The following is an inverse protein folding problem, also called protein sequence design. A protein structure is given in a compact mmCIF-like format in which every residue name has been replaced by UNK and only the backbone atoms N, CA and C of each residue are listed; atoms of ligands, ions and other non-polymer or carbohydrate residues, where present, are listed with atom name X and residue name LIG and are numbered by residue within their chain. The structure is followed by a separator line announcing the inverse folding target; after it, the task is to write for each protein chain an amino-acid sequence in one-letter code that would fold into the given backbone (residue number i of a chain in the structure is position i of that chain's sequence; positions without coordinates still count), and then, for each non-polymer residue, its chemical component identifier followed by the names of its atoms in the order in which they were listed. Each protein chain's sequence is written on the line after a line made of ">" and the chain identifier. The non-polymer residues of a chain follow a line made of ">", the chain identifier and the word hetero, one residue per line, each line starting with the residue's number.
data_IF_070363093163
#
_entry.id   IF_070363093163
#
_cell.length_a   1.000
_cell.length_b   1.000
_cell.length_c   1.000
_cell.angle_alpha   90.00
_cell.angle_beta   90.00
_cell.angle_gamma   90.00
#
_symmetry.space_group_name_H-M   'P 1'
#
loop_
_entity.id
_entity.type
_entity.pdbx_description
1 polymer ?
2 polymer ?
3 non-polymer ?
4 water ?
#
# COMPACT_ATOMS: atom_id res chain seq x y z
N UNK A 6 18.18 9.30 -14.01
CA UNK A 6 16.90 9.03 -14.71
C UNK A 6 15.80 9.88 -14.07
N UNK A 7 14.99 10.53 -14.90
CA UNK A 7 13.88 11.34 -14.38
C UNK A 7 12.64 11.19 -15.25
N UNK A 8 11.49 11.53 -14.70
CA UNK A 8 10.22 11.29 -15.38
C UNK A 8 9.12 12.16 -14.84
N UNK A 9 7.98 12.19 -15.51
CA UNK A 9 6.83 12.96 -15.04
C UNK A 9 5.54 12.16 -15.11
N UNK A 10 4.50 12.71 -14.51
CA UNK A 10 3.15 12.21 -14.70
C UNK A 10 2.44 13.07 -15.68
N UNK A 11 1.26 12.62 -16.11
CA UNK A 11 0.39 13.44 -16.92
C UNK A 11 -0.01 14.61 -16.03
N UNK A 12 -0.10 15.79 -16.63
CA UNK A 12 -0.38 17.02 -15.90
C UNK A 12 -1.72 17.61 -16.31
N UNK A 13 -2.38 18.22 -15.33
CA UNK A 13 -3.73 18.80 -15.49
C UNK A 13 -3.87 20.23 -14.99
N UNK A 14 -4.92 20.90 -15.47
CA UNK A 14 -5.39 22.13 -14.85
C UNK A 14 -6.69 21.89 -14.08
N UNK A 15 -6.89 22.68 -13.03
CA UNK A 15 -8.07 22.55 -12.19
C UNK A 15 -9.29 22.84 -13.07
N UNK A 16 -10.31 21.99 -12.93
CA UNK A 16 -11.53 22.00 -13.77
C UNK A 16 -11.36 21.62 -15.24
N UNK A 17 -10.19 21.09 -15.60
CA UNK A 17 -10.01 20.49 -16.93
C UNK A 17 -11.02 19.35 -17.15
N UNK A 18 -11.65 19.34 -18.31
CA UNK A 18 -12.52 18.21 -18.66
C UNK A 18 -11.88 17.39 -19.79
N UNK A 19 -11.83 16.09 -19.58
CA UNK A 19 -11.06 15.21 -20.43
C UNK A 19 -11.64 13.79 -20.38
N UNK A 20 -11.64 13.12 -21.52
CA UNK A 20 -12.17 11.77 -21.58
C UNK A 20 -11.16 10.79 -20.98
N UNK A 21 -11.70 9.82 -20.27
CA UNK A 21 -10.94 8.78 -19.63
C UNK A 21 -11.50 7.39 -19.95
N UNK A 22 -10.62 6.41 -19.86
CA UNK A 22 -10.97 5.01 -19.75
C UNK A 22 -10.28 4.57 -18.48
N UNK A 23 -10.99 3.83 -17.63
CA UNK A 23 -10.43 3.32 -16.39
C UNK A 23 -9.55 2.10 -16.73
N UNK A 24 -8.28 2.15 -16.38
CA UNK A 24 -7.38 1.01 -16.66
C UNK A 24 -7.09 0.11 -15.43
N UNK A 25 -7.34 0.62 -14.24
CA UNK A 25 -7.22 -0.26 -13.08
C UNK A 25 -8.16 0.25 -12.00
N UNK A 26 -8.65 -0.67 -11.18
CA UNK A 26 -9.71 -0.39 -10.23
C UNK A 26 -9.45 -1.11 -8.92
N UNK A 27 -9.56 -0.37 -7.82
CA UNK A 27 -9.49 -0.93 -6.49
C UNK A 27 -10.70 -0.55 -5.68
N UNK A 28 -11.16 0.71 -5.84
CA UNK A 28 -12.35 1.24 -5.14
C UNK A 28 -12.81 2.55 -5.76
N UNK A 29 -13.90 3.14 -5.24
CA UNK A 29 -14.23 4.52 -5.60
C UNK A 29 -13.23 5.54 -5.12
N UNK A 30 -12.36 5.18 -4.18
CA UNK A 30 -11.34 6.08 -3.67
C UNK A 30 -9.97 5.87 -4.28
N UNK A 31 -9.89 4.90 -5.18
CA UNK A 31 -8.64 4.46 -5.75
C UNK A 31 -8.83 3.71 -7.05
N UNK A 32 -8.77 4.43 -8.15
CA UNK A 32 -8.80 3.80 -9.44
C UNK A 32 -7.89 4.57 -10.37
N UNK A 33 -7.52 3.92 -11.47
CA UNK A 33 -6.53 4.46 -12.36
C UNK A 33 -7.14 4.66 -13.74
N UNK A 34 -6.82 5.80 -14.36
CA UNK A 34 -7.37 6.13 -15.67
C UNK A 34 -6.27 6.47 -16.65
N UNK A 35 -6.51 6.10 -17.91
CA UNK A 35 -5.86 6.73 -19.02
C UNK A 35 -6.66 7.93 -19.42
N UNK A 36 -6.01 9.10 -19.44
CA UNK A 36 -6.60 10.35 -19.89
C UNK A 36 -6.34 10.51 -21.40
N UNK A 37 -7.42 10.60 -22.18
CA UNK A 37 -7.32 10.55 -23.63
C UNK A 37 -7.10 11.94 -24.18
N UNK A 38 -5.88 12.43 -23.99
CA UNK A 38 -5.46 13.70 -24.55
C UNK A 38 -4.04 13.57 -25.09
N UNK A 39 -3.61 14.55 -25.87
CA UNK A 39 -2.26 14.60 -26.40
C UNK A 39 -1.80 13.30 -27.08
N UNK A 40 -2.72 12.58 -27.73
CA UNK A 40 -2.38 11.32 -28.42
C UNK A 40 -1.78 10.24 -27.47
N UNK A 41 -2.22 10.26 -26.21
CA UNK A 41 -1.72 9.36 -25.17
C UNK A 41 -1.74 7.89 -25.54
N UNK A 42 -2.92 7.36 -25.85
CA UNK A 42 -3.07 5.94 -26.09
C UNK A 42 -2.13 5.50 -27.21
N UNK A 43 -1.97 6.33 -28.25
CA UNK A 43 -1.12 5.95 -29.37
C UNK A 43 0.37 6.03 -29.00
N UNK A 44 0.78 7.11 -28.35
CA UNK A 44 2.18 7.23 -27.90
C UNK A 44 2.54 6.10 -26.93
N UNK A 45 1.60 5.72 -26.05
CA UNK A 45 1.82 4.63 -25.11
C UNK A 45 1.95 3.27 -25.82
N UNK A 46 1.09 2.98 -26.80
CA UNK A 46 1.27 1.82 -27.70
C UNK A 46 2.65 1.82 -28.37
N UNK A 47 3.06 2.97 -28.88
CA UNK A 47 4.36 3.04 -29.57
C UNK A 47 5.55 2.77 -28.64
N UNK A 48 5.49 3.34 -27.44
CA UNK A 48 6.53 3.13 -26.43
C UNK A 48 6.61 1.66 -26.04
N UNK A 49 5.45 1.05 -25.81
CA UNK A 49 5.36 -0.36 -25.43
C UNK A 49 5.90 -1.29 -26.49
N UNK A 50 5.62 -0.96 -27.74
CA UNK A 50 6.22 -1.68 -28.85
C UNK A 50 7.74 -1.54 -28.76
N UNK A 51 8.22 -0.31 -28.55
CA UNK A 51 9.66 -0.09 -28.45
C UNK A 51 10.28 -0.83 -27.27
N UNK A 52 9.52 -0.99 -26.19
CA UNK A 52 10.00 -1.72 -25.01
C UNK A 52 10.06 -3.21 -25.27
N UNK A 53 9.12 -3.72 -26.08
CA UNK A 53 9.14 -5.14 -26.44
C UNK A 53 10.42 -5.48 -27.22
N UNK A 54 10.77 -4.63 -28.17
CA UNK A 54 11.96 -4.84 -29.00
C UNK A 54 13.22 -4.76 -28.14
N UNK A 55 13.30 -3.69 -27.34
CA UNK A 55 14.43 -3.43 -26.47
C UNK A 55 14.59 -4.57 -25.46
N UNK A 56 13.48 -4.98 -24.83
CA UNK A 56 13.53 -5.99 -23.77
C UNK A 56 13.79 -7.37 -24.34
N UNK A 57 13.35 -7.58 -25.57
CA UNK A 57 13.43 -8.87 -26.22
C UNK A 57 14.85 -9.38 -26.35
N UNK A 58 15.84 -8.50 -26.37
CA UNK A 58 17.14 -8.92 -26.87
C UNK A 58 18.05 -9.59 -25.84
N UNK A 59 18.84 -10.53 -26.35
CA UNK A 59 19.82 -11.29 -25.58
C UNK A 59 21.19 -10.64 -25.74
N UNK A 60 21.90 -10.35 -24.63
CA UNK A 60 21.54 -10.59 -23.23
C UNK A 60 20.63 -9.51 -22.68
N UNK A 61 19.85 -9.84 -21.64
CA UNK A 61 19.07 -8.82 -20.94
C UNK A 61 19.99 -7.88 -20.14
N UNK A 62 19.39 -6.94 -19.42
CA UNK A 62 20.14 -5.97 -18.61
C UNK A 62 20.39 -6.39 -17.15
N UNK A 63 21.59 -6.10 -16.65
CA UNK A 63 21.86 -6.14 -15.23
C UNK A 63 21.10 -4.96 -14.60
N UNK A 64 20.06 -5.25 -13.83
CA UNK A 64 19.32 -4.20 -13.14
C UNK A 64 19.53 -4.30 -11.62
N UNK A 65 19.85 -3.17 -11.00
CA UNK A 65 20.02 -3.09 -9.56
C UNK A 65 18.78 -2.43 -8.92
N UNK A 66 17.97 -3.23 -8.22
CA UNK A 66 16.71 -2.74 -7.63
C UNK A 66 16.97 -1.81 -6.44
N UNK A 67 16.37 -0.64 -6.49
CA UNK A 67 16.37 0.30 -5.40
C UNK A 67 14.95 0.88 -5.36
N UNK A 68 14.49 1.19 -4.16
CA UNK A 68 13.11 1.64 -3.97
C UNK A 68 12.83 2.94 -4.69
N UNK A 69 11.75 2.94 -5.46
CA UNK A 69 11.37 4.06 -6.27
C UNK A 69 12.16 4.20 -7.57
N UNK A 70 13.02 3.23 -7.92
CA UNK A 70 13.80 3.29 -9.19
C UNK A 70 12.98 2.83 -10.42
N UNK A 71 13.11 3.55 -11.55
CA UNK A 71 12.39 3.09 -12.71
C UNK A 71 13.07 1.88 -13.36
N UNK A 72 12.25 1.05 -14.00
CA UNK A 72 12.73 -0.11 -14.75
C UNK A 72 11.68 -0.52 -15.76
N UNK A 73 12.00 -1.58 -16.50
CA UNK A 73 11.09 -2.33 -17.35
C UNK A 73 10.82 -3.60 -16.60
N UNK A 74 9.54 -3.98 -16.48
CA UNK A 74 9.15 -5.18 -15.75
C UNK A 74 8.24 -6.02 -16.62
N UNK A 75 8.42 -7.34 -16.59
CA UNK A 75 7.60 -8.27 -17.35
C UNK A 75 6.27 -8.46 -16.62
N UNK A 76 5.15 -8.31 -17.31
CA UNK A 76 3.81 -8.52 -16.73
C UNK A 76 3.22 -9.85 -17.22
N UNK A 77 3.15 -10.81 -16.31
CA UNK A 77 2.74 -12.18 -16.65
C UNK A 77 1.27 -12.27 -17.09
N UNK A 78 0.45 -11.32 -16.64
CA UNK A 78 -0.92 -11.17 -17.14
C UNK A 78 -1.07 -11.20 -18.66
N UNK A 79 -0.19 -10.52 -19.41
CA UNK A 79 -0.24 -10.62 -20.89
C UNK A 79 1.10 -10.98 -21.54
N UNK A 80 2.16 -11.18 -20.76
CA UNK A 80 3.44 -11.62 -21.31
C UNK A 80 4.25 -10.57 -22.05
N UNK A 81 4.06 -9.31 -21.71
CA UNK A 81 4.80 -8.22 -22.33
C UNK A 81 5.55 -7.40 -21.27
N UNK A 82 6.54 -6.63 -21.71
CA UNK A 82 7.26 -5.73 -20.82
C UNK A 82 6.60 -4.35 -20.73
N UNK A 83 6.60 -3.76 -19.53
CA UNK A 83 6.09 -2.40 -19.40
C UNK A 83 6.98 -1.59 -18.47
N UNK A 84 6.74 -0.28 -18.44
CA UNK A 84 7.42 0.62 -17.54
C UNK A 84 6.94 0.39 -16.11
N UNK A 85 7.86 0.51 -15.17
CA UNK A 85 7.56 0.24 -13.78
C UNK A 85 8.51 1.00 -12.84
N UNK A 86 8.07 1.16 -11.59
CA UNK A 86 8.88 1.62 -10.48
C UNK A 86 8.94 0.52 -9.42
N UNK A 87 10.13 0.33 -8.85
CA UNK A 87 10.31 -0.58 -7.73
C UNK A 87 9.53 -0.05 -6.51
N UNK A 88 8.59 -0.85 -6.03
CA UNK A 88 7.77 -0.49 -4.89
C UNK A 88 8.26 -1.19 -3.61
N UNK A 89 8.55 -2.48 -3.73
CA UNK A 89 9.04 -3.26 -2.59
C UNK A 89 10.12 -4.27 -2.96
N UNK A 90 11.03 -4.51 -2.02
CA UNK A 90 12.00 -5.63 -2.12
C UNK A 90 11.76 -6.60 -0.98
N UNK A 91 11.48 -7.84 -1.36
CA UNK A 91 11.01 -8.85 -0.42
C UNK A 91 12.18 -9.75 -0.01
N UNK A 92 12.08 -10.37 1.18
CA UNK A 92 13.11 -11.29 1.73
C UNK A 92 13.51 -12.38 0.76
N UNK A 93 12.54 -12.98 0.07
CA UNK A 93 12.83 -13.98 -0.96
C UNK A 93 13.83 -13.53 -2.00
N UNK A 94 13.96 -12.21 -2.16
CA UNK A 94 14.75 -11.66 -3.28
C UNK A 94 13.87 -11.15 -4.40
N UNK A 95 12.59 -11.46 -4.35
CA UNK A 95 11.65 -10.90 -5.35
C UNK A 95 11.36 -9.44 -5.09
N UNK A 96 10.83 -8.78 -6.09
CA UNK A 96 10.63 -7.34 -6.09
C UNK A 96 9.16 -7.06 -6.51
N UNK A 97 8.46 -6.21 -5.77
CA UNK A 97 7.15 -5.72 -6.24
C UNK A 97 7.32 -4.45 -7.02
N UNK A 98 6.66 -4.42 -8.16
CA UNK A 98 6.76 -3.31 -9.07
C UNK A 98 5.39 -2.69 -9.32
N UNK A 99 5.37 -1.35 -9.38
CA UNK A 99 4.23 -0.56 -9.79
C UNK A 99 4.29 -0.28 -11.25
N UNK A 100 3.36 -0.86 -12.02
CA UNK A 100 3.30 -0.58 -13.46
C UNK A 100 2.73 0.82 -13.69
N UNK A 101 3.61 1.77 -14.06
CA UNK A 101 3.33 3.21 -14.00
C UNK A 101 2.32 3.73 -15.03
N UNK A 102 2.15 3.00 -16.13
CA UNK A 102 1.18 3.40 -17.14
C UNK A 102 -0.20 2.74 -16.97
N UNK A 103 -0.41 1.96 -15.90
CA UNK A 103 -1.68 1.21 -15.69
C UNK A 103 -2.19 1.24 -14.24
N UNK A 104 -1.28 1.16 -13.27
CA UNK A 104 -1.64 1.33 -11.87
C UNK A 104 -1.67 0.08 -11.04
N UNK A 105 -1.43 -1.08 -11.66
CA UNK A 105 -1.30 -2.35 -10.94
C UNK A 105 0.10 -2.58 -10.40
N UNK A 106 0.16 -3.34 -9.32
CA UNK A 106 1.40 -3.72 -8.67
C UNK A 106 1.50 -5.24 -8.75
N UNK A 107 2.65 -5.76 -9.20
CA UNK A 107 2.89 -7.21 -9.26
C UNK A 107 4.24 -7.61 -8.60
N UNK A 108 4.30 -8.79 -8.02
CA UNK A 108 5.55 -9.38 -7.55
C UNK A 108 6.26 -10.11 -8.68
N UNK A 109 7.50 -9.70 -8.97
CA UNK A 109 8.31 -10.32 -10.01
C UNK A 109 9.67 -10.82 -9.46
N UNK A 110 10.31 -11.67 -10.25
CA UNK A 110 11.65 -12.13 -9.98
C UNK A 110 12.66 -11.22 -10.69
N UNK A 111 13.94 -11.43 -10.40
CA UNK A 111 15.02 -10.62 -10.97
C UNK A 111 15.20 -10.81 -12.49
N UNK A 112 14.83 -11.96 -13.02
CA UNK A 112 14.82 -12.16 -14.47
C UNK A 112 13.69 -11.41 -15.16
N UNK A 113 12.75 -10.88 -14.40
CA UNK A 113 11.59 -10.20 -14.95
C UNK A 113 11.73 -8.67 -14.84
N UNK A 114 12.96 -8.22 -14.52
CA UNK A 114 13.30 -6.82 -14.43
C UNK A 114 14.46 -6.52 -15.39
N UNK A 115 14.40 -5.38 -16.05
CA UNK A 115 15.49 -4.88 -16.85
C UNK A 115 15.63 -3.38 -16.59
N UNK A 116 16.86 -2.89 -16.60
CA UNK A 116 17.10 -1.44 -16.53
C UNK A 116 16.31 -0.71 -17.64
N UNK A 117 15.80 0.48 -17.34
CA UNK A 117 15.14 1.30 -18.36
C UNK A 117 16.13 2.38 -18.85
N UNK A 118 15.94 2.85 -20.06
CA UNK A 118 16.79 3.89 -20.61
C UNK A 118 16.03 5.21 -20.71
N UNK A 119 16.75 6.35 -20.56
CA UNK A 119 16.12 7.68 -20.55
C UNK A 119 15.17 7.99 -21.71
N UNK A 120 15.39 7.39 -22.87
CA UNK A 120 14.55 7.73 -24.01
C UNK A 120 13.18 7.11 -23.89
N UNK A 121 13.05 6.08 -23.05
CA UNK A 121 11.76 5.49 -22.75
C UNK A 121 11.02 6.19 -21.62
N UNK A 122 11.59 7.25 -21.08
CA UNK A 122 10.98 7.98 -19.95
C UNK A 122 10.51 9.37 -20.37
N UNK A 123 10.53 9.65 -21.67
CA UNK A 123 10.04 10.95 -22.17
C UNK A 123 8.50 11.09 -22.08
N UNK A 124 7.79 10.05 -22.47
CA UNK A 124 6.34 10.04 -22.35
C UNK A 124 5.95 10.08 -20.86
N UNK A 125 5.07 11.00 -20.47
CA UNK A 125 4.66 11.01 -19.05
C UNK A 125 4.04 9.69 -18.66
N UNK A 126 4.20 9.30 -17.39
CA UNK A 126 3.51 8.12 -16.87
C UNK A 126 1.99 8.30 -16.96
N UNK A 127 1.32 7.25 -17.44
CA UNK A 127 -0.07 7.36 -17.93
C UNK A 127 -1.12 6.79 -17.00
N UNK A 128 -0.72 5.99 -16.01
CA UNK A 128 -1.65 5.44 -15.04
C UNK A 128 -1.86 6.45 -13.92
N UNK A 129 -2.87 7.28 -14.09
CA UNK A 129 -3.11 8.39 -13.18
C UNK A 129 -4.05 7.95 -12.07
N UNK A 130 -3.58 8.01 -10.82
CA UNK A 130 -4.46 7.62 -9.71
C UNK A 130 -5.58 8.64 -9.57
N UNK A 131 -6.82 8.15 -9.42
CA UNK A 131 -7.99 8.99 -9.27
C UNK A 131 -8.80 8.57 -8.06
N UNK A 132 -9.73 9.44 -7.66
CA UNK A 132 -10.80 9.07 -6.71
C UNK A 132 -11.99 9.88 -7.08
N UNK A 133 -13.19 9.39 -6.80
CA UNK A 133 -14.40 10.18 -7.06
C UNK A 133 -14.53 11.23 -5.97
N UNK A 134 -14.91 12.44 -6.32
CA UNK A 134 -15.08 13.45 -5.28
C UNK A 134 -16.48 13.37 -4.67
N UNK A 135 -16.60 13.95 -3.50
CA UNK A 135 -17.89 14.21 -2.83
C UNK A 135 -18.61 12.94 -2.31
N UNK A 136 -17.84 11.86 -2.12
CA UNK A 136 -18.35 10.64 -1.48
C UNK A 136 -17.36 10.02 -0.47
N UNK A 137 -17.87 9.15 0.39
CA UNK A 137 -17.09 8.46 1.42
C UNK A 137 -17.79 7.12 1.75
N UNK A 138 -17.04 6.12 2.25
CA UNK A 138 -17.68 4.85 2.63
C UNK A 138 -18.66 5.02 3.79
N UNK A 139 -19.75 4.23 3.80
CA UNK A 139 -20.72 4.35 4.92
C UNK A 139 -20.08 4.12 6.28
N UNK A 140 -19.24 3.10 6.39
CA UNK A 140 -18.43 2.92 7.59
C UNK A 140 -17.03 3.41 7.24
N UNK A 141 -15.98 2.62 7.41
CA UNK A 141 -14.63 3.16 7.18
C UNK A 141 -13.92 2.55 5.97
N UNK A 142 -14.61 1.68 5.24
CA UNK A 142 -13.98 0.90 4.20
C UNK A 142 -14.92 0.81 3.07
N UNK A 143 -14.39 0.91 1.86
CA UNK A 143 -15.17 0.66 0.65
C UNK A 143 -15.60 -0.79 0.58
N UNK A 144 -16.91 -1.02 0.50
CA UNK A 144 -17.42 -2.40 0.38
C UNK A 144 -17.18 -2.96 -1.02
N UNK A 145 -17.08 -4.30 -1.14
CA UNK A 145 -17.06 -4.99 -2.44
C UNK A 145 -18.24 -4.58 -3.31
N UNK A 146 -19.41 -4.50 -2.69
CA UNK A 146 -20.66 -4.07 -3.38
C UNK A 146 -20.53 -2.67 -3.98
N UNK A 147 -20.02 -1.71 -3.19
CA UNK A 147 -19.82 -0.34 -3.70
C UNK A 147 -18.79 -0.36 -4.84
N UNK A 148 -17.75 -1.16 -4.66
CA UNK A 148 -16.71 -1.23 -5.69
C UNK A 148 -17.20 -1.93 -6.97
N UNK A 149 -17.92 -3.04 -6.83
CA UNK A 149 -18.45 -3.75 -8.00
C UNK A 149 -19.54 -2.94 -8.73
N UNK A 150 -20.31 -2.15 -8.00
CA UNK A 150 -21.29 -1.28 -8.66
C UNK A 150 -20.56 -0.22 -9.48
N UNK A 151 -19.54 0.41 -8.89
CA UNK A 151 -18.70 1.39 -9.55
C UNK A 151 -18.13 0.80 -10.85
N UNK A 152 -17.54 -0.40 -10.76
CA UNK A 152 -16.93 -1.10 -11.89
C UNK A 152 -17.94 -1.32 -13.04
N UNK A 153 -19.15 -1.73 -12.67
CA UNK A 153 -20.25 -1.91 -13.63
C UNK A 153 -20.67 -0.56 -14.28
N UNK A 154 -20.44 0.56 -13.60
CA UNK A 154 -20.63 1.91 -14.24
C UNK A 154 -19.54 2.31 -15.22
N UNK A 155 -18.36 1.72 -15.15
CA UNK A 155 -17.27 2.19 -16.02
C UNK A 155 -16.79 1.15 -17.03
N UNK A 156 -17.03 -0.14 -16.77
CA UNK A 156 -16.47 -1.18 -17.64
C UNK A 156 -16.83 -0.97 -19.14
N UNK A 157 -15.84 -1.12 -20.04
CA UNK A 157 -16.08 -0.99 -21.50
C UNK A 157 -16.58 0.36 -22.00
N UNK A 158 -16.37 1.39 -21.19
CA UNK A 158 -16.95 2.72 -21.42
C UNK A 158 -15.85 3.78 -21.40
N UNK A 159 -15.99 4.78 -22.26
CA UNK A 159 -15.22 6.00 -22.15
C UNK A 159 -16.13 7.01 -21.45
N UNK A 160 -15.60 7.67 -20.41
CA UNK A 160 -16.35 8.65 -19.62
C UNK A 160 -15.69 10.02 -19.70
N UNK A 161 -16.48 11.08 -19.46
CA UNK A 161 -15.94 12.42 -19.23
C UNK A 161 -15.45 12.59 -17.78
N UNK A 162 -14.20 12.99 -17.61
CA UNK A 162 -13.67 13.28 -16.28
C UNK A 162 -13.45 14.78 -16.18
N UNK A 163 -13.92 15.35 -15.08
CA UNK A 163 -13.61 16.70 -14.74
C UNK A 163 -12.67 16.67 -13.53
N UNK A 164 -11.50 17.25 -13.70
CA UNK A 164 -10.44 17.22 -12.70
C UNK A 164 -10.78 18.29 -11.66
N UNK A 165 -11.38 17.93 -10.53
CA UNK A 165 -11.86 18.90 -9.53
C UNK A 165 -10.75 19.31 -8.55
N UNK A 166 -9.95 18.32 -8.14
CA UNK A 166 -8.83 18.60 -7.24
C UNK A 166 -7.60 17.79 -7.66
N UNK A 167 -6.43 18.43 -7.53
CA UNK A 167 -5.15 17.88 -7.95
C UNK A 167 -4.32 17.78 -6.70
N UNK A 168 -3.82 16.59 -6.39
CA UNK A 168 -2.84 16.44 -5.30
C UNK A 168 -1.55 15.86 -5.87
N UNK A 169 -0.48 15.82 -5.07
CA UNK A 169 0.81 15.28 -5.52
C UNK A 169 0.67 13.83 -5.99
N UNK A 170 -0.04 13.02 -5.21
CA UNK A 170 -0.20 11.58 -5.50
C UNK A 170 -1.33 11.20 -6.49
N UNK A 171 -2.12 12.17 -6.97
CA UNK A 171 -3.23 11.86 -7.91
C UNK A 171 -4.27 12.95 -8.09
N UNK A 172 -5.45 12.59 -8.60
CA UNK A 172 -6.53 13.54 -8.85
C UNK A 172 -7.93 13.06 -8.41
N UNK A 173 -8.68 13.97 -7.77
CA UNK A 173 -10.09 13.76 -7.44
C UNK A 173 -10.94 14.20 -8.64
N UNK A 174 -11.80 13.33 -9.13
CA UNK A 174 -12.56 13.61 -10.35
C UNK A 174 -14.06 13.40 -10.15
N UNK A 175 -14.82 14.11 -10.97
CA UNK A 175 -16.22 13.84 -11.21
C UNK A 175 -16.29 13.13 -12.56
N UNK A 176 -16.95 11.98 -12.59
CA UNK A 176 -17.04 11.11 -13.79
C UNK A 176 -18.47 11.12 -14.31
N UNK A 177 -18.61 11.38 -15.60
CA UNK A 177 -19.91 11.34 -16.21
C UNK A 177 -19.88 10.48 -17.45
N UNK A 178 -20.89 9.63 -17.54
CA UNK A 178 -21.15 8.79 -18.70
C UNK A 178 -22.01 9.57 -19.72
N UNK A 179 -21.46 9.84 -20.90
CA UNK A 179 -22.13 10.58 -21.96
C UNK A 179 -22.40 9.70 -23.19
N UNK A 180 -22.51 8.39 -22.97
CA UNK A 180 -22.68 7.44 -24.06
C UNK A 180 -24.11 7.47 -24.59
N UNK A 181 -25.03 8.05 -23.82
CA UNK A 181 -26.36 8.39 -24.33
C UNK A 181 -26.65 9.90 -24.13
N UNK A 182 -27.81 10.37 -24.65
CA UNK A 182 -28.21 11.76 -24.38
C UNK A 182 -28.52 12.06 -22.91
N UNK A 183 -28.68 11.03 -22.09
CA UNK A 183 -28.94 11.19 -20.66
C UNK A 183 -27.62 11.07 -19.91
N UNK A 184 -27.04 12.21 -19.47
CA UNK A 184 -25.80 12.10 -18.74
C UNK A 184 -25.98 11.39 -17.39
N UNK A 185 -25.00 10.56 -17.02
CA UNK A 185 -25.06 9.79 -15.77
C UNK A 185 -23.79 10.10 -14.99
N UNK A 186 -23.94 10.78 -13.87
CA UNK A 186 -22.83 11.10 -12.98
C UNK A 186 -22.68 9.94 -12.03
N UNK A 187 -21.50 9.31 -12.07
CA UNK A 187 -21.33 8.02 -11.45
C UNK A 187 -21.58 8.09 -9.93
N UNK A 188 -21.07 9.13 -9.28
CA UNK A 188 -21.34 9.36 -7.84
C UNK A 188 -22.85 9.36 -7.49
N UNK A 189 -23.67 10.00 -8.33
CA UNK A 189 -25.12 9.97 -8.15
C UNK A 189 -25.61 8.57 -7.99
N UNK A 190 -25.15 7.70 -8.89
CA UNK A 190 -25.53 6.29 -8.88
C UNK A 190 -25.21 5.68 -7.54
N UNK A 191 -23.96 5.81 -7.10
CA UNK A 191 -23.51 5.22 -5.84
C UNK A 191 -24.21 5.79 -4.59
N UNK A 192 -24.52 7.09 -4.62
CA UNK A 192 -25.22 7.72 -3.49
C UNK A 192 -26.66 7.24 -3.46
N UNK A 193 -27.34 7.38 -4.61
CA UNK A 193 -28.74 6.98 -4.75
C UNK A 193 -28.95 5.54 -4.27
N UNK A 194 -28.03 4.66 -4.64
CA UNK A 194 -28.15 3.24 -4.34
C UNK A 194 -27.73 2.89 -2.90
N UNK A 195 -27.37 3.89 -2.11
CA UNK A 195 -27.04 3.71 -0.68
C UNK A 195 -25.70 3.00 -0.46
N UNK A 196 -24.88 2.91 -1.50
CA UNK A 196 -23.62 2.20 -1.44
C UNK A 196 -22.49 3.07 -0.89
N UNK A 197 -22.67 4.39 -0.96
CA UNK A 197 -21.68 5.34 -0.43
C UNK A 197 -22.40 6.55 0.16
N UNK A 198 -21.69 7.34 0.94
CA UNK A 198 -22.30 8.49 1.61
C UNK A 198 -21.76 9.76 1.00
N UNK A 199 -22.58 10.80 0.99
CA UNK A 199 -22.14 12.15 0.60
C UNK A 199 -20.96 12.58 1.44
N UNK A 200 -20.08 13.36 0.84
CA UNK A 200 -18.93 13.90 1.57
C UNK A 200 -18.68 15.35 1.19
N UNK A 201 -18.31 16.15 2.17
CA UNK A 201 -18.07 17.58 1.99
C UNK A 201 -19.25 18.45 2.40
N UNK B 6 -19.20 -6.71 15.72
CA UNK B 6 -17.72 -6.73 15.93
C UNK B 6 -17.19 -5.29 15.88
N UNK B 7 -16.45 -4.90 16.92
CA UNK B 7 -15.78 -3.58 17.01
C UNK B 7 -14.50 -3.74 17.83
N UNK B 8 -13.55 -2.82 17.66
CA UNK B 8 -12.22 -3.03 18.25
C UNK B 8 -11.51 -1.73 18.43
N UNK B 9 -10.35 -1.74 19.08
CA UNK B 9 -9.54 -0.53 19.26
C UNK B 9 -8.04 -0.83 19.14
N UNK B 10 -7.26 0.24 19.01
CA UNK B 10 -5.81 0.15 19.04
C UNK B 10 -5.32 0.61 20.35
N UNK B 11 -4.05 0.30 20.63
CA UNK B 11 -3.38 0.74 21.84
C UNK B 11 -3.50 2.25 21.84
N UNK B 12 -3.83 2.83 22.99
CA UNK B 12 -3.99 4.30 23.07
C UNK B 12 -2.80 4.94 23.80
N UNK B 13 -2.55 6.21 23.51
CA UNK B 13 -1.41 6.94 24.05
C UNK B 13 -1.79 8.37 24.47
N UNK B 14 -0.96 8.95 25.33
CA UNK B 14 -0.99 10.40 25.52
C UNK B 14 0.25 11.03 24.89
N UNK B 15 0.13 12.30 24.49
CA UNK B 15 1.21 13.02 23.81
C UNK B 15 2.37 13.16 24.77
N UNK B 16 3.58 12.92 24.26
CA UNK B 16 4.81 12.89 25.04
C UNK B 16 4.97 11.72 26.03
N UNK B 17 4.09 10.73 25.94
CA UNK B 17 4.20 9.50 26.72
C UNK B 17 5.46 8.74 26.34
N UNK B 18 6.21 8.30 27.34
CA UNK B 18 7.39 7.49 27.10
C UNK B 18 7.08 6.09 27.54
N UNK B 19 7.45 5.16 26.69
CA UNK B 19 7.10 3.77 26.87
C UNK B 19 8.12 2.93 26.14
N UNK B 20 8.38 1.76 26.67
CA UNK B 20 9.30 0.83 26.04
C UNK B 20 8.66 0.12 24.87
N UNK B 21 9.45 -0.10 23.81
CA UNK B 21 8.97 -0.83 22.65
C UNK B 21 9.95 -1.89 22.18
N UNK B 22 9.41 -2.87 21.46
CA UNK B 22 10.18 -3.73 20.60
C UNK B 22 9.53 -3.62 19.21
N UNK B 23 10.36 -3.45 18.18
CA UNK B 23 9.90 -3.41 16.79
C UNK B 23 9.54 -4.84 16.34
N UNK B 24 8.30 -5.02 15.87
CA UNK B 24 7.82 -6.33 15.47
C UNK B 24 7.71 -6.48 13.94
N UNK B 25 7.61 -5.38 13.23
CA UNK B 25 7.62 -5.43 11.77
C UNK B 25 8.18 -4.12 11.23
N UNK B 26 8.99 -4.23 10.19
CA UNK B 26 9.72 -3.11 9.64
C UNK B 26 9.66 -3.01 8.11
N UNK B 27 9.42 -1.80 7.60
CA UNK B 27 9.45 -1.50 6.17
C UNK B 27 10.38 -0.36 5.80
N UNK B 28 10.40 0.66 6.69
CA UNK B 28 11.26 1.85 6.51
C UNK B 28 11.32 2.67 7.79
N UNK B 29 12.20 3.69 7.82
CA UNK B 29 12.12 4.65 8.92
C UNK B 29 10.79 5.42 9.01
N UNK B 30 9.97 5.40 7.96
CA UNK B 30 8.69 6.09 7.94
C UNK B 30 7.51 5.13 8.14
N UNK B 31 7.80 3.87 8.37
CA UNK B 31 6.79 2.84 8.47
C UNK B 31 7.40 1.60 9.13
N UNK B 32 7.18 1.47 10.43
CA UNK B 32 7.57 0.27 11.16
C UNK B 32 6.54 0.05 12.26
N UNK B 33 6.50 -1.16 12.79
CA UNK B 33 5.49 -1.51 13.78
C UNK B 33 6.13 -1.91 15.08
N UNK B 34 5.51 -1.51 16.20
CA UNK B 34 6.04 -1.78 17.56
C UNK B 34 5.02 -2.43 18.49
N UNK B 35 5.49 -3.35 19.32
CA UNK B 35 4.76 -3.66 20.52
C UNK B 35 5.15 -2.66 21.55
N UNK B 36 4.15 -2.01 22.14
CA UNK B 36 4.34 -1.06 23.23
C UNK B 36 4.19 -1.84 24.56
N UNK B 37 5.26 -1.88 25.33
CA UNK B 37 5.35 -2.73 26.52
C UNK B 37 4.77 -2.03 27.74
N UNK B 38 3.45 -1.95 27.78
CA UNK B 38 2.73 -1.42 28.93
C UNK B 38 1.45 -2.21 29.10
N UNK B 39 0.79 -2.08 30.25
CA UNK B 39 -0.47 -2.75 30.54
C UNK B 39 -0.44 -4.26 30.31
N UNK B 40 0.70 -4.90 30.59
CA UNK B 40 0.83 -6.37 30.39
C UNK B 40 0.53 -6.84 28.95
N UNK B 41 0.89 -6.02 27.96
CA UNK B 41 0.56 -6.28 26.55
C UNK B 41 1.08 -7.62 26.06
N UNK B 42 2.41 -7.80 26.10
CA UNK B 42 3.04 -9.04 25.62
C UNK B 42 2.35 -10.27 26.22
N UNK B 43 2.12 -10.25 27.52
CA UNK B 43 1.48 -11.38 28.22
C UNK B 43 0.03 -11.56 27.76
N UNK B 44 -0.77 -10.51 27.78
CA UNK B 44 -2.14 -10.61 27.30
C UNK B 44 -2.23 -11.02 25.82
N UNK B 45 -1.26 -10.63 25.01
CA UNK B 45 -1.27 -11.03 23.59
C UNK B 45 -0.97 -12.53 23.42
N UNK B 46 0.09 -13.02 24.08
CA UNK B 46 0.33 -14.49 24.18
C UNK B 46 -0.91 -15.27 24.64
N UNK B 47 -1.51 -14.82 25.73
CA UNK B 47 -2.73 -15.46 26.24
C UNK B 47 -3.80 -15.50 25.16
N UNK B 48 -4.04 -14.37 24.50
CA UNK B 48 -5.00 -14.31 23.42
C UNK B 48 -4.62 -15.30 22.29
N UNK B 49 -3.35 -15.31 21.91
CA UNK B 49 -2.88 -16.15 20.81
C UNK B 49 -3.06 -17.65 21.10
N UNK B 50 -2.87 -18.02 22.35
CA UNK B 50 -3.11 -19.39 22.78
C UNK B 50 -4.61 -19.71 22.67
N UNK B 51 -5.45 -18.80 23.15
CA UNK B 51 -6.90 -18.94 22.97
C UNK B 51 -7.35 -19.09 21.51
N UNK B 52 -6.64 -18.42 20.61
CA UNK B 52 -6.95 -18.48 19.19
C UNK B 52 -6.51 -19.82 18.61
N UNK B 53 -5.33 -20.29 19.01
CA UNK B 53 -4.85 -21.57 18.49
C UNK B 53 -5.85 -22.66 18.88
N UNK B 54 -6.32 -22.63 20.13
CA UNK B 54 -7.31 -23.59 20.61
C UNK B 54 -8.61 -23.50 19.82
N UNK B 55 -9.13 -22.28 19.70
CA UNK B 55 -10.38 -22.02 18.97
C UNK B 55 -10.29 -22.36 17.48
N UNK B 56 -9.19 -21.99 16.83
CA UNK B 56 -9.03 -22.23 15.40
C UNK B 56 -8.69 -23.68 15.10
N UNK B 57 -8.10 -24.38 16.06
CA UNK B 57 -7.68 -25.77 15.87
C UNK B 57 -8.81 -26.77 15.65
N UNK B 58 -10.04 -26.42 16.02
CA UNK B 58 -11.15 -27.39 16.02
C UNK B 58 -11.78 -27.61 14.65
N UNK B 64 -16.37 -18.23 7.22
CA UNK B 64 -16.04 -16.81 7.16
C UNK B 64 -16.36 -16.19 5.81
N UNK B 65 -17.16 -15.11 5.80
CA UNK B 65 -17.43 -14.35 4.59
C UNK B 65 -16.56 -13.09 4.55
N UNK B 66 -15.59 -13.04 3.61
CA UNK B 66 -14.65 -11.91 3.49
C UNK B 66 -15.31 -10.61 3.01
N UNK B 67 -15.06 -9.55 3.76
CA UNK B 67 -15.42 -8.20 3.40
C UNK B 67 -14.24 -7.30 3.80
N UNK B 68 -13.97 -6.30 2.97
CA UNK B 68 -12.87 -5.33 3.22
C UNK B 68 -13.03 -4.67 4.58
N UNK B 69 -11.97 -4.74 5.38
CA UNK B 69 -11.93 -4.17 6.71
C UNK B 69 -12.58 -4.99 7.81
N UNK B 70 -13.02 -6.20 7.47
CA UNK B 70 -13.66 -7.08 8.45
C UNK B 70 -12.61 -7.89 9.23
N UNK B 71 -12.84 -8.05 10.56
CA UNK B 71 -11.93 -8.83 11.41
C UNK B 71 -12.08 -10.35 11.24
N UNK B 72 -11.01 -11.09 11.56
CA UNK B 72 -11.00 -12.53 11.39
C UNK B 72 -9.82 -13.14 12.09
N UNK B 73 -9.77 -14.47 12.09
CA UNK B 73 -8.56 -15.21 12.38
C UNK B 73 -7.96 -15.65 11.06
N UNK B 74 -6.66 -15.46 10.91
CA UNK B 74 -5.98 -15.88 9.69
C UNK B 74 -4.76 -16.70 10.05
N UNK B 75 -4.46 -17.70 9.22
CA UNK B 75 -3.30 -18.57 9.44
C UNK B 75 -2.06 -17.91 8.88
N UNK B 76 -0.99 -17.81 9.66
CA UNK B 76 0.26 -17.21 9.20
C UNK B 76 1.28 -18.32 8.90
N UNK B 77 1.61 -18.53 7.61
CA UNK B 77 2.45 -19.65 7.22
C UNK B 77 3.92 -19.51 7.67
N UNK B 78 4.35 -18.31 8.01
CA UNK B 78 5.71 -18.07 8.53
C UNK B 78 6.01 -18.86 9.81
N UNK B 79 5.05 -18.96 10.71
CA UNK B 79 5.21 -19.78 11.90
C UNK B 79 4.13 -20.81 12.10
N UNK B 80 3.13 -20.85 11.24
CA UNK B 80 2.11 -21.90 11.31
C UNK B 80 1.12 -21.78 12.45
N UNK B 81 0.83 -20.54 12.85
CA UNK B 81 -0.15 -20.29 13.89
C UNK B 81 -1.21 -19.29 13.43
N UNK B 82 -2.36 -19.31 14.11
CA UNK B 82 -3.46 -18.41 13.81
C UNK B 82 -3.30 -17.10 14.57
N UNK B 83 -3.66 -16.00 13.92
CA UNK B 83 -3.57 -14.67 14.53
C UNK B 83 -4.74 -13.80 14.12
N UNK B 84 -4.97 -12.72 14.88
CA UNK B 84 -6.00 -11.73 14.56
C UNK B 84 -5.61 -10.98 13.30
N UNK B 85 -6.58 -10.74 12.44
CA UNK B 85 -6.34 -10.02 11.19
C UNK B 85 -7.54 -9.21 10.75
N UNK B 86 -7.32 -8.26 9.84
CA UNK B 86 -8.40 -7.60 9.14
C UNK B 86 -8.16 -7.87 7.67
N UNK B 87 -9.26 -8.07 6.95
CA UNK B 87 -9.21 -8.24 5.51
C UNK B 87 -8.79 -6.94 4.84
N UNK B 88 -7.70 -6.98 4.08
CA UNK B 88 -7.17 -5.78 3.43
C UNK B 88 -7.54 -5.76 1.94
N UNK B 89 -7.32 -6.88 1.27
CA UNK B 89 -7.66 -6.99 -0.15
C UNK B 89 -8.34 -8.31 -0.49
N UNK B 90 -9.18 -8.30 -1.51
CA UNK B 90 -9.74 -9.52 -2.08
C UNK B 90 -9.34 -9.59 -3.56
N UNK B 91 -8.68 -10.68 -3.92
CA UNK B 91 -8.05 -10.83 -5.22
C UNK B 91 -8.97 -11.64 -6.16
N UNK B 92 -8.81 -11.45 -7.49
CA UNK B 92 -9.44 -12.23 -8.57
C UNK B 92 -9.35 -13.74 -8.39
N UNK B 93 -8.15 -14.24 -8.05
CA UNK B 93 -7.97 -15.66 -7.71
C UNK B 93 -8.95 -16.20 -6.69
N UNK B 94 -9.52 -15.31 -5.89
CA UNK B 94 -10.35 -15.73 -4.74
C UNK B 94 -9.56 -15.70 -3.45
N UNK B 95 -8.25 -15.51 -3.53
CA UNK B 95 -7.45 -15.33 -2.31
C UNK B 95 -7.73 -13.97 -1.65
N UNK B 96 -7.25 -13.81 -0.42
CA UNK B 96 -7.49 -12.60 0.35
C UNK B 96 -6.16 -12.16 0.99
N UNK B 97 -5.86 -10.87 0.94
CA UNK B 97 -4.74 -10.34 1.74
C UNK B 97 -5.25 -9.84 3.09
N UNK B 98 -4.59 -10.28 4.14
CA UNK B 98 -4.97 -9.89 5.50
C UNK B 98 -3.82 -9.16 6.17
N UNK B 99 -4.19 -8.21 7.01
CA UNK B 99 -3.27 -7.41 7.82
C UNK B 99 -3.31 -8.00 9.19
N UNK B 100 -2.19 -8.52 9.65
CA UNK B 100 -2.12 -9.12 10.98
C UNK B 100 -1.98 -8.00 12.00
N UNK B 101 -3.07 -7.74 12.72
CA UNK B 101 -3.25 -6.48 13.44
C UNK B 101 -2.40 -6.32 14.69
N UNK B 102 -1.86 -7.42 15.19
CA UNK B 102 -1.00 -7.38 16.37
C UNK B 102 0.49 -7.36 16.03
N UNK B 103 0.85 -7.41 14.74
CA UNK B 103 2.25 -7.44 14.27
C UNK B 103 2.53 -6.49 13.11
N UNK B 104 1.56 -6.34 12.21
CA UNK B 104 1.63 -5.31 11.18
C UNK B 104 2.00 -5.78 9.79
N UNK B 105 2.28 -7.06 9.63
CA UNK B 105 2.59 -7.61 8.31
C UNK B 105 1.30 -7.98 7.59
N UNK B 106 1.39 -7.98 6.25
CA UNK B 106 0.26 -8.34 5.38
C UNK B 106 0.64 -9.58 4.58
N UNK B 107 -0.25 -10.57 4.53
CA UNK B 107 -0.01 -11.77 3.76
C UNK B 107 -1.22 -12.17 2.92
N UNK B 108 -0.95 -12.86 1.83
CA UNK B 108 -1.99 -13.42 1.00
C UNK B 108 -2.33 -14.82 1.46
N UNK B 109 -3.61 -15.05 1.81
CA UNK B 109 -4.07 -16.34 2.28
C UNK B 109 -5.24 -16.86 1.42
N UNK B 110 -5.50 -18.16 1.53
CA UNK B 110 -6.64 -18.79 0.89
C UNK B 110 -7.79 -18.80 1.89
N UNK B 111 -8.99 -19.11 1.38
CA UNK B 111 -10.21 -19.13 2.18
C UNK B 111 -10.13 -20.13 3.34
N UNK B 112 -9.40 -21.22 3.13
CA UNK B 112 -9.11 -22.20 4.20
C UNK B 112 -8.22 -21.65 5.33
N UNK B 113 -7.53 -20.54 5.07
CA UNK B 113 -6.64 -19.96 6.05
C UNK B 113 -7.31 -18.76 6.78
N UNK B 114 -8.64 -18.73 6.72
CA UNK B 114 -9.45 -17.71 7.36
C UNK B 114 -10.54 -18.34 8.20
N UNK B 115 -10.81 -17.76 9.36
CA UNK B 115 -11.97 -18.16 10.14
C UNK B 115 -12.61 -16.93 10.77
N UNK B 116 -13.91 -16.98 11.01
CA UNK B 116 -14.53 -15.86 11.69
C UNK B 116 -13.85 -15.71 13.07
N UNK B 117 -13.78 -14.48 13.57
CA UNK B 117 -13.24 -14.22 14.89
C UNK B 117 -14.40 -13.99 15.87
N UNK B 118 -14.25 -14.46 17.09
CA UNK B 118 -15.27 -14.24 18.09
C UNK B 118 -15.11 -12.89 18.76
N UNK B 119 -16.23 -12.24 19.10
CA UNK B 119 -16.22 -10.94 19.74
C UNK B 119 -15.34 -10.85 20.99
N UNK B 120 -15.35 -11.87 21.83
CA UNK B 120 -14.46 -11.86 23.02
C UNK B 120 -12.97 -11.87 22.67
N UNK B 121 -12.65 -12.23 21.44
CA UNK B 121 -11.28 -12.08 20.95
C UNK B 121 -10.92 -10.68 20.48
N UNK B 122 -11.87 -9.75 20.50
CA UNK B 122 -11.62 -8.36 20.12
C UNK B 122 -11.57 -7.38 21.30
N UNK B 123 -11.44 -7.90 22.52
CA UNK B 123 -11.36 -7.02 23.70
C UNK B 123 -9.95 -6.41 23.90
N UNK B 124 -8.91 -7.22 23.78
CA UNK B 124 -7.52 -6.73 23.85
C UNK B 124 -7.30 -5.76 22.70
N UNK B 125 -6.80 -4.56 23.01
CA UNK B 125 -6.51 -3.66 21.88
C UNK B 125 -5.51 -4.29 20.89
N UNK B 126 -5.66 -3.94 19.60
CA UNK B 126 -4.71 -4.39 18.57
C UNK B 126 -3.32 -3.77 18.84
N UNK B 127 -2.28 -4.56 18.65
CA UNK B 127 -0.96 -4.26 19.23
C UNK B 127 0.13 -3.95 18.22
N UNK B 128 -0.12 -4.15 16.93
CA UNK B 128 0.86 -3.77 15.91
C UNK B 128 0.64 -2.30 15.66
N UNK B 129 1.35 -1.44 16.39
CA UNK B 129 1.10 0.00 16.29
C UNK B 129 2.01 0.55 15.22
N UNK B 130 1.42 1.18 14.19
CA UNK B 130 2.21 1.79 13.13
C UNK B 130 2.96 2.98 13.69
N UNK B 131 4.26 3.02 13.41
CA UNK B 131 5.09 4.13 13.81
C UNK B 131 5.88 4.70 12.61
N UNK B 132 6.34 5.94 12.78
CA UNK B 132 7.38 6.54 11.95
C UNK B 132 8.28 7.31 12.85
N UNK B 133 9.55 7.45 12.48
CA UNK B 133 10.48 8.30 13.23
C UNK B 133 10.22 9.77 12.92
N UNK B 134 10.11 10.63 13.94
CA UNK B 134 9.85 12.05 13.70
C UNK B 134 11.14 12.78 13.29
N UNK B 135 10.98 13.93 12.65
CA UNK B 135 12.10 14.85 12.34
C UNK B 135 13.16 14.36 11.33
N UNK B 136 12.76 13.43 10.44
CA UNK B 136 13.62 13.02 9.32
C UNK B 136 12.83 12.78 8.04
N UNK B 137 13.52 12.81 6.91
CA UNK B 137 12.90 12.58 5.61
C UNK B 137 13.91 11.92 4.69
N UNK B 138 13.43 11.22 3.65
CA UNK B 138 14.36 10.65 2.67
C UNK B 138 15.18 11.73 2.00
N UNK B 139 16.44 11.46 1.69
CA UNK B 139 17.22 12.41 0.89
C UNK B 139 16.58 12.76 -0.45
N UNK B 140 16.05 11.77 -1.15
CA UNK B 140 15.42 12.01 -2.44
C UNK B 140 13.89 11.96 -2.25
N UNK B 141 13.20 10.95 -2.76
CA UNK B 141 11.74 10.84 -2.55
C UNK B 141 11.30 9.57 -1.76
N UNK B 142 12.17 8.57 -1.69
CA UNK B 142 11.81 7.29 -1.13
C UNK B 142 12.91 6.87 -0.20
N UNK B 143 12.54 6.05 0.77
CA UNK B 143 13.49 5.50 1.71
C UNK B 143 14.39 4.54 0.97
N UNK B 144 15.71 4.65 1.14
CA UNK B 144 16.63 3.73 0.46
C UNK B 144 16.74 2.44 1.28
N UNK B 145 17.14 1.35 0.62
CA UNK B 145 17.53 0.09 1.31
C UNK B 145 18.59 0.32 2.38
N UNK B 146 19.62 1.08 2.05
CA UNK B 146 20.68 1.38 3.03
C UNK B 146 20.15 2.03 4.32
N UNK B 147 19.30 3.05 4.20
CA UNK B 147 18.67 3.73 5.34
C UNK B 147 17.84 2.77 6.18
N UNK B 148 17.00 2.00 5.52
CA UNK B 148 16.16 1.02 6.22
C UNK B 148 17.03 -0.05 6.86
N UNK B 149 18.00 -0.57 6.11
CA UNK B 149 18.90 -1.60 6.63
C UNK B 149 19.67 -1.08 7.88
N UNK B 150 20.09 0.18 7.84
CA UNK B 150 20.78 0.76 8.98
C UNK B 150 19.84 0.93 10.20
N UNK B 151 18.60 1.40 9.94
CA UNK B 151 17.58 1.51 10.98
C UNK B 151 17.40 0.15 11.64
N UNK B 152 17.17 -0.90 10.83
CA UNK B 152 17.02 -2.29 11.28
C UNK B 152 18.20 -2.73 12.19
N UNK B 153 19.43 -2.43 11.78
CA UNK B 153 20.65 -2.70 12.60
C UNK B 153 20.59 -2.00 13.96
N UNK B 154 19.96 -0.82 14.00
CA UNK B 154 19.83 -0.05 15.22
C UNK B 154 18.78 -0.59 16.18
N UNK B 155 17.85 -1.39 15.68
CA UNK B 155 16.75 -1.87 16.53
C UNK B 155 16.72 -3.39 16.73
N UNK B 156 17.35 -4.16 15.83
CA UNK B 156 17.29 -5.62 15.94
C UNK B 156 17.70 -6.15 17.34
N UNK B 157 16.85 -6.98 17.93
CA UNK B 157 17.13 -7.66 19.22
C UNK B 157 17.09 -6.76 20.44
N UNK B 158 16.44 -5.61 20.33
CA UNK B 158 16.56 -4.54 21.33
C UNK B 158 15.20 -4.04 21.82
N UNK B 159 15.11 -3.83 23.13
CA UNK B 159 14.06 -2.99 23.69
C UNK B 159 14.57 -1.56 23.66
N UNK B 160 13.77 -0.67 23.08
CA UNK B 160 14.08 0.77 23.03
C UNK B 160 13.06 1.55 23.84
N UNK B 161 13.45 2.76 24.25
CA UNK B 161 12.51 3.73 24.77
C UNK B 161 11.87 4.50 23.63
N UNK B 162 10.54 4.56 23.58
CA UNK B 162 9.86 5.39 22.60
C UNK B 162 9.18 6.56 23.29
N UNK B 163 9.26 7.74 22.69
CA UNK B 163 8.50 8.88 23.14
C UNK B 163 7.52 9.22 22.04
N UNK B 164 6.24 9.18 22.40
CA UNK B 164 5.18 9.44 21.45
C UNK B 164 5.06 10.94 21.26
N UNK B 165 5.45 11.45 20.11
CA UNK B 165 5.51 12.89 19.87
C UNK B 165 4.23 13.35 19.19
N UNK B 166 3.74 12.54 18.25
CA UNK B 166 2.49 12.85 17.53
C UNK B 166 1.65 11.59 17.33
N UNK B 167 0.35 11.75 17.56
CA UNK B 167 -0.66 10.71 17.50
C UNK B 167 -1.51 11.08 16.31
N UNK B 168 -1.57 10.24 15.29
CA UNK B 168 -2.57 10.44 14.19
C UNK B 168 -3.61 9.31 14.22
N UNK B 169 -4.66 9.41 13.40
CA UNK B 169 -5.64 8.32 13.32
C UNK B 169 -4.96 7.03 12.85
N UNK B 170 -4.04 7.14 11.88
CA UNK B 170 -3.42 5.96 11.25
C UNK B 170 -2.05 5.45 11.82
N UNK B 171 -1.53 6.09 12.88
CA UNK B 171 -0.26 5.66 13.53
C UNK B 171 0.29 6.62 14.58
N UNK B 172 1.58 6.48 14.92
CA UNK B 172 2.27 7.40 15.86
C UNK B 172 3.69 7.76 15.38
N UNK B 173 4.02 9.07 15.34
CA UNK B 173 5.39 9.54 15.17
C UNK B 173 6.13 9.47 16.51
N UNK B 174 7.26 8.78 16.52
CA UNK B 174 8.01 8.57 17.75
C UNK B 174 9.46 8.98 17.64
N UNK B 175 10.04 9.31 18.80
CA UNK B 175 11.48 9.45 18.92
C UNK B 175 11.89 8.19 19.69
N UNK B 176 12.84 7.44 19.12
CA UNK B 176 13.34 6.17 19.68
C UNK B 176 14.73 6.38 20.26
N UNK B 177 14.93 5.86 21.47
CA UNK B 177 16.23 5.94 22.12
C UNK B 177 16.63 4.58 22.65
N UNK B 178 17.84 4.17 22.33
CA UNK B 178 18.44 2.93 22.84
C UNK B 178 19.10 3.23 24.18
N UNK B 179 18.60 2.60 25.24
CA UNK B 179 19.12 2.83 26.60
C UNK B 179 19.81 1.59 27.15
N UNK B 180 20.31 0.73 26.27
CA UNK B 180 20.90 -0.53 26.67
C UNK B 180 22.29 -0.33 27.34
N UNK B 181 22.92 0.82 27.14
CA UNK B 181 24.10 1.21 27.90
C UNK B 181 23.87 2.58 28.54
N UNK B 182 24.80 3.01 29.43
CA UNK B 182 24.72 4.35 29.99
C UNK B 182 24.74 5.50 28.96
N UNK B 183 25.25 5.26 27.76
CA UNK B 183 25.27 6.24 26.69
C UNK B 183 23.98 6.12 25.84
N UNK B 184 23.00 7.03 26.03
CA UNK B 184 21.80 6.93 25.22
C UNK B 184 22.10 7.22 23.75
N UNK B 185 21.38 6.53 22.87
CA UNK B 185 21.58 6.64 21.41
C UNK B 185 20.20 6.88 20.77
N UNK B 186 19.98 8.12 20.32
CA UNK B 186 18.74 8.45 19.62
C UNK B 186 18.90 8.04 18.16
N UNK B 187 18.02 7.13 17.75
CA UNK B 187 18.20 6.46 16.47
C UNK B 187 18.22 7.44 15.28
N UNK B 188 17.37 8.46 15.29
CA UNK B 188 17.39 9.46 14.20
C UNK B 188 18.80 10.06 14.03
N UNK B 189 19.46 10.36 15.15
CA UNK B 189 20.84 10.87 15.16
C UNK B 189 21.75 10.08 14.26
N UNK B 190 21.70 8.77 14.43
CA UNK B 190 22.53 7.86 13.65
C UNK B 190 22.27 8.01 12.16
N UNK B 191 20.98 7.99 11.77
CA UNK B 191 20.60 8.06 10.37
C UNK B 191 20.93 9.41 9.72
N UNK B 192 20.73 10.48 10.48
CA UNK B 192 21.10 11.82 10.01
C UNK B 192 22.63 11.91 9.92
N UNK B 193 23.32 11.60 11.01
CA UNK B 193 24.78 11.70 11.07
C UNK B 193 25.42 10.93 9.91
N UNK B 194 24.89 9.75 9.60
CA UNK B 194 25.51 8.91 8.58
C UNK B 194 25.02 9.22 7.16
N UNK B 195 24.35 10.36 7.00
CA UNK B 195 24.00 10.85 5.67
C UNK B 195 22.91 10.02 5.03
N UNK B 196 22.14 9.25 5.82
CA UNK B 196 21.18 8.31 5.26
C UNK B 196 19.79 8.93 5.08
N UNK B 197 19.46 9.89 5.93
CA UNK B 197 18.18 10.61 5.87
C UNK B 197 18.49 12.07 6.11
N UNK B 198 17.57 12.94 5.71
CA UNK B 198 17.70 14.38 5.92
C UNK B 198 16.84 14.82 7.09
N UNK B 199 17.29 15.80 7.86
CA UNK B 199 16.45 16.44 8.87
C UNK B 199 15.10 16.84 8.29
N UNK B 200 14.10 16.88 9.13
CA UNK B 200 12.78 17.32 8.72
C UNK B 200 12.14 18.03 9.89
N UNK B 201 11.09 18.79 9.61
CA UNK B 201 10.49 19.70 10.59
C UNK B 201 11.24 21.02 10.60
N UNK C 6 -7.39 -11.57 -14.07
CA UNK C 6 -6.50 -12.54 -14.81
C UNK C 6 -5.44 -11.79 -15.66
N UNK C 7 -5.84 -10.69 -16.29
CA UNK C 7 -4.94 -9.67 -16.83
C UNK C 7 -4.81 -8.58 -15.76
N UNK C 8 -5.30 -7.38 -16.03
CA UNK C 8 -5.36 -6.32 -14.98
C UNK C 8 -6.75 -6.34 -14.43
N UNK C 9 -7.00 -7.29 -13.54
CA UNK C 9 -8.34 -7.49 -13.00
C UNK C 9 -8.53 -6.59 -11.81
N UNK C 10 -9.78 -6.23 -11.56
CA UNK C 10 -10.12 -5.42 -10.41
C UNK C 10 -9.65 -6.15 -9.13
N UNK C 11 -9.07 -5.40 -8.20
CA UNK C 11 -8.69 -5.92 -6.89
C UNK C 11 -9.46 -5.12 -5.84
N UNK C 12 -10.30 -5.76 -5.06
CA UNK C 12 -11.03 -5.04 -4.02
C UNK C 12 -10.07 -4.55 -2.92
N UNK C 13 -10.11 -3.24 -2.68
CA UNK C 13 -9.38 -2.59 -1.58
C UNK C 13 -10.29 -1.64 -0.83
N UNK D 6 10.51 -15.45 5.16
CA UNK D 6 10.60 -16.64 6.06
C UNK D 6 9.54 -16.58 7.18
N UNK D 7 9.65 -15.59 8.05
CA UNK D 7 8.67 -15.29 9.11
C UNK D 7 8.24 -13.83 8.94
N UNK D 8 8.31 -13.04 10.00
CA UNK D 8 8.02 -11.59 9.88
C UNK D 8 9.31 -10.93 9.60
N UNK D 9 9.75 -11.06 8.35
CA UNK D 9 11.00 -10.46 7.91
C UNK D 9 10.75 -9.07 7.39
N UNK D 10 11.74 -8.21 7.56
CA UNK D 10 11.73 -6.86 7.03
C UNK D 10 11.43 -6.87 5.53
N UNK D 11 10.57 -5.96 5.08
CA UNK D 11 10.26 -5.78 3.66
C UNK D 11 10.61 -4.36 3.36
N UNK D 12 11.49 -4.12 2.40
CA UNK D 12 11.90 -2.77 2.05
C UNK D 12 10.79 -2.09 1.29
N UNK D 13 10.47 -0.87 1.73
CA UNK D 13 9.38 -0.05 1.18
C UNK D 13 9.77 1.41 1.23
X LIG E 1 -9.39 -3.75 -14.05
X LIG E 1 -9.85 -3.12 -12.87
X LIG E 1 -10.17 -3.37 -15.32
X LIG E 1 -9.47 -2.29 -15.93
X LIG E 1 -11.59 -2.92 -15.01
X LIG E 1 -11.59 -1.58 -14.50
X LIG F 1 10.79 -7.98 11.17
X LIG F 1 10.69 -6.80 10.35
X LIG F 1 11.42 -7.72 12.54
X LIG F 1 10.53 -6.89 13.27
X LIG F 1 12.77 -7.03 12.45
X LIG F 1 12.69 -5.70 13.02
#
# INVERSE_FOLDING_TARGET
>A
GPAEALEWTWVEFTVDETVDVVVCMMYSPGEFYCHFLKDDALEKLDDLNQSLADYCAQKPPNGFKAEIGRPCCAFFSGDGNWYRALVKEILPSGNVKVHFVDYGNVEEVTTDQLQAILPQFLLLPFQGMQCWLVDIQPPNKHWTKEATARFQACVVGLKLQARVVEITANGVGVELTDLSTPYPKIISDVLIREQLVLRCG
>B
GPAEALEWTWVEFTVDETVDVVVCMMYSPGEFYCHFLKDDALEKLDDLNQSLADYCAQKPPNGFKAEIGRPCCAFFSGDGNWYRALVKEILPSGNVKVHFVDYGNVEEVTTDQLQAILPQFLLLPFQGMQCWLVDIQPPNKHWTKEATARFQACVVGLKLQARVVEITANGVGVELTDLSTPYPKIISDVLIREQLVLRCG
>C
GRAGPAGXGLVFR
>D
GRAGPAGXGLVFR
>E hetero
1 GOL C1 O1 C2 O2 C3 O3
>F hetero
1 GOL C1 O1 C2 O2 C3 O3
#
